data_IF_526436364548
#
_entry.id   IF_526436364548
#
_cell.length_a   1.000
_cell.length_b   1.000
_cell.length_c   1.000
_cell.angle_alpha   90.00
_cell.angle_beta   90.00
_cell.angle_gamma   90.00
#
_symmetry.space_group_name_H-M   'P 1'
#
loop_
_entity.id
_entity.type
_entity.pdbx_description
1 polymer ?
#
# COMPACT_ATOMS: atom_id res chain seq x y z
N UNK A 1 -11.75 52.66 7.03
CA UNK A 1 -13.10 53.92 7.05
C UNK A 1 -13.58 52.42 6.43
N UNK A 2 -14.75 52.09 7.46
CA UNK A 2 -15.82 50.91 7.84
C UNK A 2 -16.62 50.96 6.16
N UNK A 3 -17.08 49.95 5.60
CA UNK A 3 -18.05 49.36 5.51
C UNK A 3 -18.44 47.90 5.64
N UNK A 4 -19.44 48.25 6.29
CA UNK A 4 -19.67 46.46 7.29
C UNK A 4 -21.24 46.20 6.28
N UNK A 5 -21.29 44.91 6.08
CA UNK A 5 -22.19 43.84 5.76
C UNK A 5 -23.40 44.40 5.08
N UNK A 6 -23.19 43.36 4.01
CA UNK A 6 -24.99 42.89 3.56
C UNK A 6 -24.96 41.96 2.11
N UNK A 7 -25.43 40.92 3.48
CA UNK A 7 -26.31 39.94 2.73
C UNK A 7 -26.49 39.01 0.97
N UNK A 8 -25.58 38.22 0.83
CA UNK A 8 -26.58 36.99 1.29
C UNK A 8 -27.00 36.23 -0.31
N UNK A 9 -26.88 35.28 -0.56
CA UNK A 9 -27.45 33.87 -1.42
C UNK A 9 -27.78 34.12 -2.86
N UNK A 10 -26.59 33.39 -3.72
CA UNK A 10 -26.91 32.56 -4.63
C UNK A 10 -25.54 31.52 -4.76
N UNK A 11 -25.81 30.67 -5.57
CA UNK A 11 -24.88 29.46 -5.75
C UNK A 11 -23.81 29.60 -7.00
N UNK A 12 -22.56 29.49 -6.53
CA UNK A 12 -22.20 28.97 -7.95
C UNK A 12 -20.90 28.36 -7.12
N UNK A 13 -21.27 27.08 -6.35
CA UNK A 13 -19.75 26.12 -5.92
C UNK A 13 -19.13 25.56 -7.64
N UNK A 14 -17.58 26.11 -7.25
CA UNK A 14 -16.80 25.87 -8.24
C UNK A 14 -16.13 24.54 -7.94
N UNK A 15 -17.37 23.27 -7.82
CA UNK A 15 -16.42 21.97 -7.92
C UNK A 15 -15.11 22.31 -8.81
N UNK A 16 -14.27 22.89 -8.50
CA UNK A 16 -13.03 22.35 -8.73
C UNK A 16 -12.26 21.33 -7.81
N UNK A 17 -12.22 20.10 -8.37
CA UNK A 17 -11.24 19.22 -7.77
C UNK A 17 -11.97 17.49 -7.77
N UNK A 18 -11.72 16.72 -8.11
CA UNK A 18 -11.10 15.17 -7.97
C UNK A 18 -10.06 15.07 -9.04
N UNK A 19 -8.95 15.96 -8.67
CA UNK A 19 -7.53 14.99 -9.30
C UNK A 19 -7.51 13.56 -8.88
N UNK A 20 -7.00 12.70 -9.81
CA UNK A 20 -7.33 11.33 -9.63
C UNK A 20 -5.99 11.02 -8.50
N UNK A 21 -6.13 11.11 -6.92
CA UNK A 21 -5.22 10.86 -6.17
C UNK A 21 -5.26 8.94 -6.27
N UNK A 22 -6.22 8.39 -6.55
CA UNK A 22 -6.39 6.58 -6.18
C UNK A 22 -4.54 6.30 -7.01
N UNK A 23 -4.14 6.76 -7.87
CA UNK A 23 -3.11 5.87 -8.51
C UNK A 23 -1.68 5.73 -7.70
N UNK A 24 -1.43 7.50 -7.23
CA UNK A 24 0.02 7.69 -6.31
C UNK A 24 -0.56 6.98 -5.24
N UNK A 25 -1.71 7.06 -4.44
CA UNK A 25 -1.53 6.26 -3.30
C UNK A 25 -1.68 4.69 -3.25
N UNK A 26 -1.78 3.72 -4.13
CA UNK A 26 -1.11 2.57 -3.95
C UNK A 26 0.12 2.43 -4.45
N UNK A 27 1.01 3.19 -4.89
CA UNK A 27 2.32 2.87 -5.22
C UNK A 27 3.06 3.35 -4.13
N UNK A 28 2.42 4.40 -3.60
CA UNK A 28 3.03 4.81 -1.45
C UNK A 28 2.70 3.54 -0.95
N UNK A 29 1.46 2.54 -0.88
CA UNK A 29 1.05 1.69 -0.20
C UNK A 29 2.05 0.52 -0.67
N UNK A 30 2.57 -0.22 -1.97
CA UNK A 30 3.44 -0.98 -2.23
C UNK A 30 4.31 -0.60 -1.45
N UNK A 31 5.33 0.66 -1.96
CA UNK A 31 6.65 0.78 -1.19
C UNK A 31 6.51 0.46 0.14
N UNK A 32 5.60 0.87 1.07
CA UNK A 32 5.80 1.04 2.33
C UNK A 32 5.77 -0.81 2.36
N UNK A 33 4.91 -1.22 1.93
CA UNK A 33 5.09 -2.56 2.49
C UNK A 33 6.13 -3.44 2.14
N UNK A 34 7.10 -3.02 0.64
CA UNK A 34 7.90 -3.37 -0.01
C UNK A 34 9.05 -3.28 1.03
N UNK A 35 9.35 -1.67 1.80
CA UNK A 35 10.58 -1.54 2.38
C UNK A 35 10.24 -2.08 4.31
N UNK A 36 8.72 -2.69 4.36
CA UNK A 36 8.43 -3.36 5.69
C UNK A 36 9.10 -5.44 5.18
N UNK A 37 8.74 -5.48 4.56
CA UNK A 37 9.51 -6.56 3.60
C UNK A 37 11.00 -6.63 3.91
N UNK A 38 11.69 -5.89 3.12
CA UNK A 38 13.11 -5.71 3.05
C UNK A 38 13.53 -5.63 4.46
N UNK A 39 12.96 -4.92 5.55
CA UNK A 39 13.20 -4.35 6.87
C UNK A 39 13.14 -6.00 7.91
N UNK A 40 12.21 -6.60 7.53
CA UNK A 40 12.26 -7.95 7.91
C UNK A 40 12.78 -8.97 7.98
N UNK A 41 13.19 -8.63 6.72
CA UNK A 41 13.97 -10.14 5.68
C UNK A 41 15.72 -9.76 6.17
N UNK A 42 16.22 -8.42 6.70
CA UNK A 42 17.49 -7.74 6.71
C UNK A 42 17.26 -8.18 8.89
N UNK A 43 16.32 -7.70 9.70
CA UNK A 43 16.44 -8.60 11.40
C UNK A 43 16.35 -10.02 11.56
N UNK A 44 15.86 -10.49 10.57
CA UNK A 44 16.04 -12.00 10.33
C UNK A 44 17.56 -12.62 9.85
N UNK A 45 17.75 -11.64 9.33
CA UNK A 45 19.18 -11.97 8.18
C UNK A 45 20.28 -11.68 9.44
N UNK A 46 20.24 -10.66 10.43
CA UNK A 46 21.23 -10.51 11.69
C UNK A 46 21.49 -11.49 12.78
N UNK A 47 20.32 -12.79 12.72
CA UNK A 47 20.43 -13.89 13.05
C UNK A 47 21.17 -15.04 12.81
N UNK A 48 21.62 -14.91 12.10
CA UNK A 48 22.12 -15.72 10.68
C UNK A 48 23.45 -15.54 10.76
N UNK A 49 24.85 -16.49 11.43
CA UNK A 49 25.96 -16.43 11.92
C UNK A 49 26.79 -16.83 10.37
N UNK A 50 27.55 -15.59 10.02
CA UNK A 50 28.53 -15.54 8.75
C UNK A 50 27.71 -15.68 7.32
N UNK A 51 26.46 -14.99 7.00
CA UNK A 51 26.11 -14.20 5.98
C UNK A 51 27.08 -13.43 5.43
N UNK A 52 27.74 -14.05 4.25
CA UNK A 52 28.67 -12.84 3.34
C UNK A 52 27.88 -11.38 2.89
N UNK A 53 28.55 -10.60 3.16
CA UNK A 53 28.28 -9.10 1.98
C UNK A 53 27.80 -9.62 0.97
N UNK A 54 27.74 -10.26 0.22
CA UNK A 54 27.79 -10.56 -1.41
C UNK A 54 26.32 -11.26 -1.37
N UNK A 55 25.94 -11.78 0.03
CA UNK A 55 24.67 -13.12 0.16
C UNK A 55 23.62 -12.59 0.38
N UNK A 56 24.28 -10.95 1.54
CA UNK A 56 22.71 -10.17 1.75
C UNK A 56 22.76 -9.45 0.19
N UNK A 57 23.59 -9.19 -0.52
CA UNK A 57 23.23 -8.34 -1.44
C UNK A 57 22.46 -8.67 -2.82
N UNK A 58 22.67 -10.42 -2.63
CA UNK A 58 21.73 -11.17 -3.79
C UNK A 58 20.18 -11.71 -3.25
N UNK A 59 19.95 -11.11 -1.57
CA UNK A 59 19.12 -11.33 -1.11
C UNK A 59 18.01 -10.12 -1.37
N UNK A 60 18.76 -9.07 -1.20
CA UNK A 60 18.48 -7.51 -1.42
C UNK A 60 17.55 -7.29 -3.12
N UNK A 61 18.30 -7.65 -3.80
CA UNK A 61 18.14 -8.12 -5.31
C UNK A 61 17.17 -8.53 -5.53
N UNK A 62 16.51 -9.78 -4.70
CA UNK A 62 15.26 -10.45 -5.39
C UNK A 62 14.55 -9.94 -4.85
N UNK A 63 14.38 -9.69 -3.59
CA UNK A 63 13.59 -8.64 -2.66
C UNK A 63 12.85 -6.87 -4.01
N UNK A 64 13.95 -6.57 -4.55
CA UNK A 64 13.57 -5.73 -4.96
C UNK A 64 12.49 -6.19 -6.33
N UNK A 65 13.66 -6.89 -7.04
CA UNK A 65 13.16 -8.22 -7.94
C UNK A 65 11.56 -8.26 -7.83
N UNK A 66 10.73 -8.38 -6.76
CA UNK A 66 9.75 -9.09 -6.37
C UNK A 66 8.84 -8.16 -5.90
N UNK A 67 9.37 -6.91 -5.53
CA UNK A 67 8.67 -5.28 -5.07
C UNK A 67 8.38 -4.85 -6.66
N UNK A 68 8.86 -4.70 -7.56
CA UNK A 68 9.01 -4.63 -8.51
C UNK A 68 7.88 -5.03 -9.28
N UNK A 69 8.04 -6.68 -9.31
CA UNK A 69 6.88 -7.63 -9.37
C UNK A 69 5.45 -7.08 -9.45
N UNK A 70 5.16 -6.95 -8.16
CA UNK A 70 3.78 -6.80 -7.26
C UNK A 70 3.49 -5.11 -7.47
N UNK A 71 4.57 -4.22 -7.79
CA UNK A 71 4.16 -2.80 -8.59
C UNK A 71 3.51 -2.88 -9.60
N UNK A 72 4.23 -3.52 -10.41
CA UNK A 72 3.68 -4.20 -11.77
C UNK A 72 2.09 -4.42 -12.34
N UNK A 73 1.64 -5.43 -10.95
CA UNK A 73 0.25 -5.70 -11.07
C UNK A 73 -0.50 -5.03 -10.89
N UNK A 74 -0.08 -3.70 -10.14
CA UNK A 74 -1.38 -3.02 -9.72
C UNK A 74 -1.38 -1.44 -10.14
N UNK A 75 -0.57 -1.34 -11.11
CA UNK A 75 0.08 -0.48 -11.99
C UNK A 75 -0.65 0.09 -13.64
N UNK A 76 -1.54 -1.28 -14.07
CA UNK A 76 -1.57 -1.86 -14.95
C UNK A 76 -3.08 -0.57 -15.42
N UNK A 77 -2.97 -0.19 -16.54
CA UNK A 77 -4.61 0.65 -16.87
C UNK A 77 -5.55 0.18 -16.76
N UNK A 78 -6.04 0.80 -15.40
CA UNK A 78 -7.73 0.41 -15.34
C UNK A 78 -7.37 -0.54 -13.90
N UNK A 79 -6.73 -0.67 -13.52
CA UNK A 79 -5.97 -1.27 -11.75
C UNK A 79 -7.39 -0.23 -10.68
N UNK A 80 -7.11 0.96 -10.65
CA UNK A 80 -7.58 2.01 -10.32
C UNK A 80 -9.04 2.19 -10.12
N UNK A 81 -9.87 1.04 -11.52
CA UNK A 81 -10.79 1.54 -11.75
C UNK A 81 -11.98 0.03 -11.42
N UNK A 82 -10.92 -1.06 -10.45
CA UNK A 82 -11.47 -1.94 -10.29
C UNK A 82 -12.01 -1.97 -8.53
N UNK A 83 -13.42 -2.64 -8.63
CA UNK A 83 -14.10 -2.52 -6.78
C UNK A 83 -13.26 -2.89 -6.18
N UNK A 84 -11.71 -3.85 -5.92
CA UNK A 84 -11.08 -4.43 -5.33
C UNK A 84 -9.95 -3.59 -4.97
N UNK A 85 -10.07 -2.45 -5.98
CA UNK A 85 -8.51 -1.72 -5.39
C UNK A 85 -8.47 -0.70 -4.25
N UNK A 86 -9.43 -0.06 -4.01
CA UNK A 86 -9.44 0.20 -2.20
C UNK A 86 -9.11 -0.66 -1.21
N UNK A 87 -10.01 -1.71 -1.52
CA UNK A 87 -9.85 -2.97 -0.44
C UNK A 87 -8.42 -3.66 -0.27
N UNK A 88 -7.78 -3.81 -1.51
CA UNK A 88 -6.19 -4.03 -1.21
C UNK A 88 -5.10 -2.73 -1.32
N UNK A 89 -5.34 -1.56 -1.44
CA UNK A 89 -4.62 -0.50 -1.15
C UNK A 89 -4.99 -0.60 1.02
N UNK A 90 -5.58 -0.84 1.04
CA UNK A 90 -5.77 -0.93 2.60
C UNK A 90 -5.19 -2.11 3.23
N UNK A 91 -5.33 -3.50 2.38
CA UNK A 91 -4.59 -4.53 3.12
C UNK A 91 -3.09 -4.00 3.30
N UNK A 92 -2.83 -3.61 2.35
CA UNK A 92 -1.32 -3.39 2.41
C UNK A 92 -0.87 -2.33 2.85
N UNK A 93 -1.53 -1.00 3.63
CA UNK A 93 -1.04 0.19 4.06
C UNK A 93 -0.80 -0.85 5.62
N UNK A 94 -2.40 -1.60 6.26
CA UNK A 94 -2.37 -2.78 7.09
C UNK A 94 -0.67 -3.09 7.49
N UNK A 95 -0.79 -4.06 5.82
CA UNK A 95 0.71 -4.32 6.46
C UNK A 95 1.69 -3.99 6.82
N UNK A 96 2.02 -3.10 6.13
CA UNK A 96 3.34 -2.19 6.41
C UNK A 96 3.55 -1.25 8.67
N UNK A 97 2.02 -1.64 8.56
CA UNK A 97 2.59 -1.10 9.66
C UNK A 97 2.44 -2.38 11.06
N UNK A 98 2.40 -3.66 10.33
CA UNK A 98 2.87 -5.10 11.28
C UNK A 98 4.26 -5.09 12.13
N UNK A 99 4.54 -5.86 12.92
CA UNK A 99 5.45 -6.07 13.27
C UNK A 99 6.07 -7.24 12.51
N UNK A 100 7.61 -7.46 12.60
CA UNK A 100 8.27 -8.18 11.50
C UNK A 100 7.51 -10.06 11.51
N UNK A 101 7.79 -10.39 13.20
CA UNK A 101 7.27 -11.71 13.60
C UNK A 101 5.75 -11.21 13.39
N UNK A 102 4.79 -10.71 13.36
CA UNK A 102 3.48 -10.73 12.82
C UNK A 102 2.73 -10.78 11.69
N UNK A 103 4.30 -10.02 10.95
CA UNK A 103 4.32 -10.36 9.51
C UNK A 103 4.55 -11.76 8.52
N UNK A 104 5.39 -12.33 9.22
CA UNK A 104 6.03 -13.81 9.22
C UNK A 104 5.24 -14.56 9.52
N UNK A 105 4.64 -14.47 10.48
CA UNK A 105 3.30 -15.39 11.01
C UNK A 105 2.03 -15.60 10.16
N UNK A 106 1.88 -14.00 9.67
CA UNK A 106 0.54 -14.03 9.26
C UNK A 106 0.67 -14.55 8.00
N UNK A 107 -1.33 -15.50 8.01
CA UNK A 107 -1.43 -16.36 6.85
C UNK A 107 -1.82 -15.82 5.97
N UNK A 108 -3.17 -15.99 5.29
CA UNK A 108 -3.25 -15.51 3.89
C UNK A 108 -4.47 -13.92 4.32
N UNK A 109 -4.91 -13.63 5.57
CA UNK A 109 -5.22 -12.33 5.96
C UNK A 109 -4.22 -11.87 7.50
N UNK A 110 -3.67 -11.43 7.45
CA UNK A 110 -2.41 -10.76 8.17
C UNK A 110 -3.28 -9.70 9.55
N UNK A 111 -3.83 -9.26 8.52
CA UNK A 111 -4.80 -7.89 9.23
C UNK A 111 -6.37 -7.56 9.03
N UNK A 112 -7.58 -7.64 9.76
CA UNK A 112 -8.76 -7.27 9.01
C UNK A 112 -8.99 -6.37 7.67
N UNK A 113 -8.35 -5.93 7.25
CA UNK A 113 -8.19 -5.33 5.89
C UNK A 113 -7.76 -6.26 4.84
N UNK A 114 -7.19 -7.35 5.45
CA UNK A 114 -6.55 -8.25 3.97
C UNK A 114 -7.50 -8.94 4.62
N UNK A 115 -8.54 -9.55 5.78
CA UNK A 115 -9.66 -9.98 5.62
C UNK A 115 -10.38 -9.95 5.00
N UNK A 116 -10.98 -8.56 4.89
CA UNK A 116 -12.09 -7.83 4.30
C UNK A 116 -11.51 -7.75 2.58
N UNK A 117 -10.80 -7.99 2.14
CA UNK A 117 -10.07 -7.92 0.59
C UNK A 117 -10.70 -9.35 0.28
N UNK A 118 -10.21 -10.42 0.83
CA UNK A 118 -10.32 -11.67 0.69
C UNK A 118 -11.89 -12.39 0.63
N UNK A 119 -12.76 -11.56 1.42
CA UNK A 119 -14.22 -12.10 1.31
C UNK A 119 -14.67 -11.06 0.38
N UNK A 120 -14.31 -10.35 -0.20
CA UNK A 120 -14.87 -9.39 -1.29
C UNK A 120 -14.33 -10.08 -2.12
N UNK A 121 -13.21 -10.68 -2.58
CA UNK A 121 -12.43 -11.17 -3.75
C UNK A 121 -12.85 -12.36 -4.06
N UNK A 122 -13.82 -13.46 -3.15
CA UNK A 122 -14.47 -14.24 -3.09
C UNK A 122 -15.61 -14.45 -3.11
N UNK A 123 -16.47 -13.19 -3.14
CA UNK A 123 -17.41 -12.84 -3.89
C UNK A 123 -17.76 -12.59 -5.70
N UNK A 124 -16.20 -12.40 -6.06
CA UNK A 124 -16.27 -12.04 -7.69
C UNK A 124 -15.96 -13.82 -8.22
N UNK A 125 -15.97 -14.81 -7.18
CA UNK A 125 -15.37 -16.07 -8.06
C UNK A 125 -16.77 -16.85 -8.30
#
# INVERSE_FOLDING_TARGET
>A
MRIVNAVALAGFLIVSGNVSASAEELDEALSLVCEKIKTCAYEQMEGVDDMSKQMKQMIEAQLETMCDGIKATYTGFGASAHPLFEPAKACLVSMGTLSCQRLQEGGDAPTPECAELKNKAEAYD
#
